data_IF_893808792291
#
_entry.id   IF_893808792291
#
_cell.length_a   1.000
_cell.length_b   1.000
_cell.length_c   1.000
_cell.angle_alpha   90.00
_cell.angle_beta   90.00
_cell.angle_gamma   90.00
#
_symmetry.space_group_name_H-M   'P 1'
#
loop_
_entity.id
_entity.type
_entity.pdbx_description
1 polymer ?
#
# COMPACT_ATOMS: atom_id res chain seq x y z
N UNK A 1 -1.17 -15.98 -15.69
CA UNK A 1 -1.33 -16.68 -13.99
C UNK A 1 -1.92 -15.71 -13.22
N UNK A 2 -2.92 -15.70 -13.18
CA UNK A 2 -3.27 -14.33 -12.11
C UNK A 2 -3.13 -14.46 -10.93
N UNK A 3 -1.74 -14.14 -10.25
CA UNK A 3 -1.19 -14.30 -9.18
C UNK A 3 -2.53 -13.73 -8.19
N UNK A 4 -2.98 -14.63 -7.21
CA UNK A 4 -4.13 -13.77 -6.50
C UNK A 4 -3.41 -12.82 -5.54
N UNK A 5 -3.36 -11.72 -5.70
CA UNK A 5 -2.69 -10.71 -5.12
C UNK A 5 -3.75 -10.46 -3.81
N UNK A 6 -3.24 -10.63 -2.36
CA UNK A 6 -3.65 -10.76 -1.76
C UNK A 6 -3.49 -9.59 -0.65
N UNK A 7 -4.91 -9.18 -0.33
CA UNK A 7 -5.33 -7.46 -0.14
C UNK A 7 -4.82 -7.30 1.61
N UNK A 8 -3.91 -7.21 1.70
CA UNK A 8 -2.88 -6.78 3.37
C UNK A 8 -4.21 -5.52 4.09
N UNK A 9 -4.30 -5.49 5.36
CA UNK A 9 -4.67 -4.33 6.19
C UNK A 9 -3.43 -3.65 6.34
N UNK A 10 -4.27 -2.51 6.94
CA UNK A 10 -3.37 -1.36 7.68
C UNK A 10 -2.54 -1.98 8.16
N UNK A 11 -2.49 -2.87 9.93
CA UNK A 11 -1.74 -3.26 10.67
C UNK A 11 -0.57 -4.32 10.08
N UNK A 12 -0.74 -5.29 8.93
CA UNK A 12 0.20 -5.70 8.37
C UNK A 12 1.25 -4.94 7.17
N UNK A 13 0.48 -3.85 6.44
CA UNK A 13 0.98 -3.05 5.98
C UNK A 13 2.17 -2.01 6.63
N UNK A 14 1.78 -1.59 7.85
CA UNK A 14 2.63 -1.18 9.00
C UNK A 14 3.71 -1.85 9.21
N UNK A 15 3.75 -3.49 10.20
CA UNK A 15 4.19 -3.99 10.08
C UNK A 15 5.73 -4.58 8.82
N UNK A 16 4.99 -4.53 7.62
CA UNK A 16 5.92 -4.64 6.61
C UNK A 16 6.54 -3.62 6.53
N UNK A 17 6.48 -2.68 6.33
CA UNK A 17 7.10 -1.26 5.95
C UNK A 17 7.68 -0.27 7.02
N UNK A 18 7.54 -0.80 8.27
CA UNK A 18 8.43 -0.15 9.54
C UNK A 18 7.67 0.90 9.85
N UNK A 19 6.93 1.58 8.65
CA UNK A 19 5.96 3.18 9.00
C UNK A 19 5.05 3.49 9.91
N UNK A 20 5.11 4.10 10.99
CA UNK A 20 4.22 4.56 11.53
C UNK A 20 2.77 5.21 10.64
N UNK A 21 1.51 4.82 10.88
CA UNK A 21 0.58 5.56 10.51
C UNK A 21 0.36 7.08 9.71
N UNK A 22 1.51 7.92 10.88
CA UNK A 22 0.55 9.14 10.03
C UNK A 22 1.87 9.39 9.03
N UNK A 23 3.12 8.54 8.88
CA UNK A 23 3.89 8.53 7.73
C UNK A 23 3.39 8.06 6.56
N UNK A 24 2.38 6.65 6.82
CA UNK A 24 1.71 6.18 5.87
C UNK A 24 0.68 6.94 5.07
N UNK A 25 -0.19 7.81 5.95
CA UNK A 25 -0.83 8.87 5.40
C UNK A 25 -0.79 10.08 4.95
N UNK A 26 1.01 10.45 4.99
CA UNK A 26 1.59 10.96 4.29
C UNK A 26 1.91 11.04 2.97
N UNK A 27 2.62 9.52 3.07
CA UNK A 27 2.91 9.41 1.67
C UNK A 27 2.16 8.74 0.45
N UNK A 28 0.81 8.58 1.32
CA UNK A 28 -0.37 8.57 0.37
C UNK A 28 -0.88 9.93 -0.50
N UNK A 29 -0.75 10.68 0.37
CA UNK A 29 -0.93 12.08 0.37
C UNK A 29 0.24 12.63 -0.74
N UNK A 30 1.41 12.20 -0.48
CA UNK A 30 2.21 13.04 -1.47
C UNK A 30 2.18 11.99 -2.49
N UNK A 31 1.68 11.08 -2.97
CA UNK A 31 1.40 9.86 -4.29
C UNK A 31 2.34 9.03 -3.78
N UNK A 32 3.67 8.83 -3.07
CA UNK A 32 4.67 8.14 -2.36
C UNK A 32 4.17 6.49 -2.29
N UNK A 33 3.02 6.17 -2.62
CA UNK A 33 2.71 5.50 -1.67
C UNK A 33 1.72 4.78 -2.09
N UNK A 34 0.98 3.41 -2.46
CA UNK A 34 -0.19 2.73 -3.06
C UNK A 34 -1.26 3.26 -2.31
N UNK A 35 -2.23 3.18 -3.11
CA UNK A 35 -3.54 3.77 -2.62
C UNK A 35 -4.51 2.64 -1.73
N UNK A 36 -5.07 3.17 -1.05
CA UNK A 36 -6.15 1.88 0.10
C UNK A 36 -6.89 1.82 -1.14
N UNK A 37 -7.42 0.47 -1.19
CA UNK A 37 -8.33 -0.07 -1.87
C UNK A 37 -9.73 -0.50 -1.06
N UNK A 38 -10.91 -0.02 -1.42
CA UNK A 38 -12.04 -0.68 0.06
C UNK A 38 -11.95 -2.44 -0.73
N UNK A 39 -12.35 -2.87 0.18
CA UNK A 39 -12.41 -4.46 0.43
C UNK A 39 -13.76 -4.80 0.41
N UNK A 40 -14.39 -3.95 1.50
CA UNK A 40 -16.11 -3.62 1.78
C UNK A 40 -16.40 -2.35 2.13
N UNK A 41 -17.51 -2.68 3.19
CA UNK A 41 -18.29 -1.15 3.80
C UNK A 41 -17.48 -0.76 4.51
N UNK A 42 -16.99 -1.20 5.68
CA UNK A 42 -16.00 -0.75 6.70
C UNK A 42 -14.85 -0.79 6.46
N UNK A 43 -14.06 -1.57 5.58
CA UNK A 43 -13.02 -2.05 5.05
C UNK A 43 -11.69 -1.72 3.65
N UNK A 44 -10.78 -1.13 4.82
CA UNK A 44 -10.07 -0.70 3.29
C UNK A 44 -8.29 -1.71 3.35
N UNK A 45 -7.50 -2.34 2.42
CA UNK A 45 -6.94 -2.39 2.66
C UNK A 45 -5.66 -2.09 0.79
N UNK A 46 -4.59 -2.61 1.47
CA UNK A 46 -3.93 -2.56 -0.02
C UNK A 46 -3.85 -3.88 -0.37
N UNK A 47 -2.79 -3.88 -1.89
CA UNK A 47 -2.89 -4.95 -2.84
C UNK A 47 -1.18 -5.44 -2.33
N UNK A 48 -0.83 -6.57 -1.35
CA UNK A 48 0.46 -7.44 -1.06
C UNK A 48 1.59 -7.22 -2.05
N UNK A 49 1.35 -7.06 -3.42
CA UNK A 49 2.10 -6.81 -4.54
C UNK A 49 2.93 -5.60 -4.66
N UNK A 50 1.71 -4.82 -4.41
CA UNK A 50 1.48 -3.21 -4.07
C UNK A 50 2.74 -2.54 -3.23
N UNK A 51 2.47 -3.07 -1.88
CA UNK A 51 3.01 -2.66 -0.96
C UNK A 51 4.46 -3.30 -1.27
N UNK A 52 4.72 -4.71 -1.68
CA UNK A 52 5.90 -5.39 -2.17
C UNK A 52 6.92 -4.54 -3.07
N UNK A 53 6.00 -3.76 -4.23
CA UNK A 53 6.59 -3.49 -5.07
C UNK A 53 7.53 -1.70 -4.04
N UNK A 54 6.38 -1.31 -3.42
CA UNK A 54 7.14 0.17 -2.81
C UNK A 54 7.80 -0.33 -1.87
N UNK A 55 7.99 -1.44 -1.31
CA UNK A 55 9.04 -1.84 -0.26
C UNK A 55 10.63 -2.01 -1.26
N UNK A 56 10.39 -3.03 -2.19
CA UNK A 56 11.35 -3.03 -3.04
C UNK A 56 12.03 -2.12 -3.49
N UNK A 57 11.27 -0.83 -3.59
CA UNK A 57 11.99 0.86 -4.41
C UNK A 57 11.21 1.88 -3.39
N UNK A 58 11.66 2.16 -2.49
CA UNK A 58 10.19 2.93 -2.19
C UNK A 58 10.69 4.41 -2.68
N UNK A 59 11.69 4.50 -2.85
CA UNK A 59 11.84 6.29 -3.49
C UNK A 59 11.65 6.53 -5.08
N UNK A 60 11.63 5.15 -5.82
CA UNK A 60 11.39 5.38 -7.20
C UNK A 60 9.82 4.50 -7.23
N UNK A 61 9.12 4.48 -6.42
CA UNK A 61 7.52 4.15 -6.28
C UNK A 61 7.04 5.00 -7.22
N UNK A 62 6.38 5.63 -8.30
CA UNK A 62 5.49 6.40 -8.82
C UNK A 62 3.89 5.84 -8.88
N UNK A 63 3.09 6.30 -8.24
CA UNK A 63 1.59 5.94 -8.57
C UNK A 63 1.41 6.05 -9.93
N UNK A 64 1.40 4.64 -10.71
CA UNK A 64 1.02 4.85 -12.16
C UNK A 64 -0.61 4.79 -12.10
N UNK A 65 -1.01 5.79 -11.62
CA UNK A 65 -2.76 5.91 -11.92
C UNK A 65 -2.81 7.25 -12.94
N UNK A 66 -3.04 6.34 -14.30
CA UNK A 66 -3.84 7.02 -15.44
C UNK A 66 -5.26 7.06 -15.30
#
# INVERSE_FOLDING_TARGET
MVATDRIIRLKAVLDRTGLTRSTLYRKIEEGTFPRQVPISTRGTGWFESAVNRWIADPKAYRSDDD
#
